data_IF_258266497916
#
_entry.id   IF_258266497916
#
_cell.length_a   1.000
_cell.length_b   1.000
_cell.length_c   1.000
_cell.angle_alpha   90.00
_cell.angle_beta   90.00
_cell.angle_gamma   90.00
#
_symmetry.space_group_name_H-M   'P 1'
#
loop_
_entity.id
_entity.type
_entity.pdbx_description
1 polymer ?
#
# COMPACT_ATOMS: atom_id res chain seq x y z
N UNK A 1 -42.68 66.16 7.82
CA UNK A 1 -40.93 66.12 7.93
C UNK A 1 -39.94 66.94 8.66
N UNK A 2 -39.58 65.87 9.69
CA UNK A 2 -38.56 66.13 10.77
C UNK A 2 -37.06 65.52 10.47
N UNK A 3 -36.43 65.92 10.41
CA UNK A 3 -34.67 65.81 10.18
C UNK A 3 -34.14 64.14 10.93
N UNK A 4 -33.67 63.92 10.22
CA UNK A 4 -32.70 62.41 10.65
C UNK A 4 -31.32 62.78 10.96
N UNK A 5 -31.12 62.02 12.74
CA UNK A 5 -30.17 62.33 13.29
C UNK A 5 -29.58 60.51 13.13
N UNK A 6 -28.27 60.88 12.71
CA UNK A 6 -27.44 59.50 12.10
C UNK A 6 -26.95 58.82 13.77
N UNK A 7 -26.89 57.29 13.91
CA UNK A 7 -26.87 56.44 14.66
C UNK A 7 -25.85 55.43 14.41
N UNK A 8 -24.48 55.41 15.25
CA UNK A 8 -23.34 54.96 14.67
C UNK A 8 -23.27 53.05 14.01
N UNK A 9 -22.48 53.39 12.84
CA UNK A 9 -21.99 52.08 12.40
C UNK A 9 -21.53 51.05 13.42
N UNK A 10 -21.80 49.75 13.86
CA UNK A 10 -20.98 49.15 14.68
C UNK A 10 -20.03 48.64 13.99
N UNK A 11 -18.67 48.86 13.94
CA UNK A 11 -17.45 47.87 13.26
C UNK A 11 -18.00 46.41 13.54
N UNK A 12 -17.40 45.90 12.26
CA UNK A 12 -17.14 44.09 12.68
C UNK A 12 -15.87 44.17 12.30
N UNK A 13 -15.80 43.37 13.88
CA UNK A 13 -14.86 42.63 14.03
C UNK A 13 -14.61 41.26 13.04
N UNK A 14 -13.99 41.40 11.96
CA UNK A 14 -13.28 40.53 11.40
C UNK A 14 -12.23 39.91 12.40
N UNK A 15 -11.93 39.37 12.83
CA UNK A 15 -11.26 38.03 13.39
C UNK A 15 -10.44 37.15 12.83
N UNK A 16 -9.45 37.93 11.79
CA UNK A 16 -8.34 37.47 10.95
C UNK A 16 -8.11 36.70 11.81
N UNK A 17 -7.90 35.18 12.01
CA UNK A 17 -7.04 34.47 12.72
C UNK A 17 -6.02 33.88 11.34
N UNK A 18 -4.23 34.10 11.28
CA UNK A 18 -3.97 33.86 10.48
C UNK A 18 -3.69 32.23 10.98
N UNK A 19 -4.31 31.68 9.75
CA UNK A 19 -4.48 30.18 9.58
C UNK A 19 -2.70 29.63 9.09
N UNK A 20 -2.16 29.95 9.71
CA UNK A 20 -0.51 29.69 9.46
C UNK A 20 -0.16 27.66 9.37
N UNK A 21 -0.77 27.39 8.24
CA UNK A 21 -1.12 26.23 7.68
C UNK A 21 0.58 26.65 7.57
N UNK A 22 1.29 25.42 9.08
CA UNK A 22 2.05 25.10 9.24
C UNK A 22 1.90 23.71 8.29
N UNK A 23 2.53 23.11 7.37
CA UNK A 23 2.19 22.02 6.78
C UNK A 23 3.06 20.83 7.62
N UNK A 24 2.52 20.43 8.62
CA UNK A 24 2.81 19.76 9.46
C UNK A 24 3.48 18.49 8.53
N UNK A 25 4.95 18.45 8.38
CA UNK A 25 5.11 16.71 7.41
C UNK A 25 4.90 15.93 7.90
N UNK A 26 3.69 15.56 7.21
CA UNK A 26 3.01 13.75 7.24
C UNK A 26 4.22 12.92 7.43
N UNK A 27 4.24 12.49 8.48
CA UNK A 27 5.17 11.06 8.72
C UNK A 27 4.96 10.09 7.38
N UNK A 28 6.13 9.95 6.85
CA UNK A 28 5.89 8.73 5.59
C UNK A 28 5.32 7.46 5.98
N UNK A 29 3.81 7.25 5.34
CA UNK A 29 3.65 6.15 6.04
C UNK A 29 4.00 4.89 5.75
N UNK A 30 5.16 4.14 6.09
CA UNK A 30 5.39 2.95 5.52
C UNK A 30 4.95 1.65 5.55
N UNK A 31 4.03 1.67 6.24
CA UNK A 31 2.80 0.70 6.43
C UNK A 31 1.84 0.73 5.05
N UNK A 32 2.03 2.00 4.14
CA UNK A 32 1.66 1.77 2.71
C UNK A 32 1.70 1.35 1.33
N UNK A 33 0.81 0.37 0.77
CA UNK A 33 2.08 0.12 -0.39
C UNK A 33 1.13 1.17 -1.64
N UNK A 34 0.75 2.14 -1.07
CA UNK A 34 -0.21 3.63 -2.17
C UNK A 34 1.13 3.39 -3.42
N UNK A 35 2.43 3.48 -2.89
CA UNK A 35 3.50 4.14 -4.05
C UNK A 35 3.69 2.69 -5.15
N UNK A 36 3.61 1.80 -4.52
CA UNK A 36 4.21 0.31 -5.22
C UNK A 36 2.74 0.38 -5.91
N UNK A 37 1.33 0.52 -5.21
CA UNK A 37 0.30 0.16 -6.62
C UNK A 37 0.28 1.44 -7.55
N UNK A 38 0.63 2.23 -7.12
CA UNK A 38 0.67 3.50 -8.37
C UNK A 38 1.89 2.88 -9.35
N UNK A 39 3.24 2.49 -8.96
CA UNK A 39 4.27 2.11 -10.12
C UNK A 39 3.55 0.98 -10.84
N UNK A 40 2.71 0.26 -10.05
CA UNK A 40 2.14 -1.13 -11.01
C UNK A 40 1.75 -0.73 -11.83
N UNK A 41 0.14 -0.20 -11.46
CA UNK A 41 -0.60 0.72 -12.41
C UNK A 41 0.37 1.20 -13.53
N UNK A 42 0.79 2.39 -13.56
CA UNK A 42 1.58 3.30 -14.44
C UNK A 42 2.33 1.67 -15.48
N UNK A 43 2.59 0.89 -14.88
CA UNK A 43 3.25 -0.25 -15.63
C UNK A 43 2.57 -1.13 -16.24
N UNK A 44 1.21 -1.21 -16.38
CA UNK A 44 0.44 -2.16 -17.29
C UNK A 44 -0.66 -0.78 -17.94
N UNK A 45 -0.71 0.14 -17.32
CA UNK A 45 -1.91 1.05 -17.98
C UNK A 45 -0.92 1.59 -19.17
N UNK A 46 0.42 2.11 -19.14
CA UNK A 46 1.20 2.99 -19.79
C UNK A 46 0.56 4.80 -19.94
N UNK A 47 0.62 5.05 -18.28
CA UNK A 47 0.06 5.88 -18.46
C UNK A 47 -1.24 6.33 -18.59
N UNK A 48 -2.38 5.84 -19.10
CA UNK A 48 -3.77 6.46 -19.46
C UNK A 48 -4.80 6.16 -18.96
N UNK A 49 -4.74 5.58 -17.75
CA UNK A 49 -5.80 5.82 -16.27
C UNK A 49 -5.02 6.34 -15.07
N UNK A 50 -6.10 6.82 -14.40
CA UNK A 50 -5.54 7.06 -13.25
C UNK A 50 -7.05 6.57 -11.78
N UNK A 51 -6.04 6.57 -10.78
CA UNK A 51 -7.05 6.22 -9.96
C UNK A 51 -7.11 7.24 -8.70
N UNK A 52 -8.34 6.84 -8.00
CA UNK A 52 -8.98 8.17 -6.88
C UNK A 52 -8.07 7.42 -6.01
N UNK A 53 -7.90 8.15 -4.64
CA UNK A 53 -8.31 8.15 -3.36
C UNK A 53 -8.64 6.84 -2.72
N UNK A 54 -10.12 6.73 -2.91
CA UNK A 54 -10.83 5.93 -2.47
C UNK A 54 -10.79 4.42 -3.15
N UNK A 55 -10.31 3.95 -4.29
CA UNK A 55 -9.98 2.94 -4.98
C UNK A 55 -8.63 2.49 -4.18
N UNK A 56 -7.38 3.59 -4.37
CA UNK A 56 -6.09 3.08 -3.59
C UNK A 56 -6.62 2.60 -2.32
N UNK A 57 -6.74 3.22 -1.32
CA UNK A 57 -7.42 2.96 -0.16
C UNK A 57 -8.16 1.73 -0.11
N UNK A 58 -8.93 1.26 -1.33
CA UNK A 58 -9.40 -0.14 -1.22
C UNK A 58 -8.02 -1.29 -1.55
N UNK A 59 -7.28 -1.35 -2.34
CA UNK A 59 -6.70 -1.70 -3.26
C UNK A 59 -5.46 -1.92 -1.89
N UNK A 60 -4.80 -0.95 -1.51
CA UNK A 60 -3.91 -1.33 -0.19
C UNK A 60 -4.84 -2.01 0.66
N UNK A 61 -5.86 -1.92 1.21
CA UNK A 61 -6.50 -3.07 2.04
C UNK A 61 -6.82 -4.11 1.79
N UNK A 62 -7.20 -4.42 0.56
CA UNK A 62 -6.61 -5.78 -0.51
C UNK A 62 -5.16 -6.22 -0.11
N UNK A 63 -4.37 -5.75 -0.39
CA UNK A 63 -2.83 -6.16 -0.65
C UNK A 63 -2.84 -6.90 1.24
N UNK A 64 -3.36 -6.05 2.48
CA UNK A 64 -3.41 -6.15 2.95
C UNK A 64 -3.81 -8.01 3.71
N UNK A 65 -5.09 -7.77 3.66
CA UNK A 65 -6.25 -8.78 3.82
C UNK A 65 -5.17 -10.28 2.89
N UNK A 66 -4.66 -9.81 2.04
CA UNK A 66 -4.31 -10.97 0.99
C UNK A 66 -2.89 -11.31 2.19
N UNK A 67 -1.99 -10.52 2.35
CA UNK A 67 -0.88 -11.25 2.97
C UNK A 67 -1.44 -11.66 4.89
N UNK A 68 -2.26 -11.19 4.97
CA UNK A 68 -2.13 -12.20 6.43
C UNK A 68 -3.11 -13.25 6.06
N UNK A 69 -3.86 -13.79 5.04
CA UNK A 69 -4.14 -14.88 4.73
C UNK A 69 -3.44 -15.87 4.52
N UNK A 70 -2.15 -15.61 3.58
CA UNK A 70 -0.93 -16.33 2.89
C UNK A 70 -0.49 -16.25 4.26
N UNK A 71 0.25 -15.28 4.96
CA UNK A 71 0.79 -15.72 6.31
C UNK A 71 0.20 -16.64 7.49
N UNK A 72 -0.99 -16.51 7.43
CA UNK A 72 -1.67 -17.51 8.62
C UNK A 72 -1.60 -19.03 8.26
N UNK A 73 -1.93 -19.31 6.84
CA UNK A 73 -1.94 -20.55 6.17
C UNK A 73 -0.40 -21.18 5.52
N UNK A 74 0.61 -20.23 5.69
CA UNK A 74 1.94 -20.51 5.85
C UNK A 74 1.94 -20.93 6.99
N UNK A 75 2.03 -20.05 8.10
CA UNK A 75 2.30 -20.46 9.84
C UNK A 75 1.32 -21.73 10.16
N UNK A 76 0.43 -22.40 9.58
CA UNK A 76 -0.13 -23.76 9.69
C UNK A 76 0.49 -24.71 9.34
N UNK A 77 0.98 -24.48 8.02
CA UNK A 77 1.86 -25.56 6.93
C UNK A 77 3.52 -25.48 7.70
N UNK A 78 4.09 -24.32 8.18
CA UNK A 78 5.12 -24.55 9.18
C UNK A 78 4.96 -25.48 10.70
N UNK A 79 3.60 -25.26 10.72
CA UNK A 79 3.60 -26.09 12.33
C UNK A 79 2.89 -27.31 12.27
N UNK A 80 2.29 -28.04 10.92
CA UNK A 80 2.17 -29.06 10.46
C UNK A 80 3.50 -29.72 9.60
N UNK A 81 4.65 -29.16 9.31
CA UNK A 81 5.49 -29.88 8.89
C UNK A 81 6.69 -30.00 10.46
N UNK A 82 6.30 -29.58 11.40
CA UNK A 82 6.92 -29.36 12.82
C UNK A 82 8.27 -28.75 12.25
N UNK A 83 8.17 -27.70 11.81
CA UNK A 83 9.44 -26.64 11.65
C UNK A 83 9.25 -25.48 12.14
N UNK A 84 10.39 -24.98 12.46
CA UNK A 84 10.72 -23.44 13.32
C UNK A 84 10.63 -22.51 12.89
N UNK A 85 11.28 -22.61 11.09
CA UNK A 85 11.21 -21.66 10.23
C UNK A 85 10.45 -21.41 9.04
N UNK A 86 9.68 -20.50 8.53
CA UNK A 86 9.01 -20.31 7.30
C UNK A 86 9.94 -20.16 6.15
N UNK A 87 9.50 -21.11 5.08
CA UNK A 87 10.38 -21.15 3.83
C UNK A 87 9.86 -20.38 2.64
N UNK A 88 10.33 -19.98 1.51
CA UNK A 88 9.69 -19.78 0.57
C UNK A 88 8.84 -21.21 0.11
N UNK A 89 9.15 -21.96 -0.04
CA UNK A 89 7.82 -23.19 -0.04
C UNK A 89 6.97 -23.28 0.55
N UNK A 90 6.45 -22.86 1.89
CA UNK A 90 5.49 -22.61 3.07
C UNK A 90 4.52 -21.49 2.33
N UNK A 91 5.37 -20.17 1.94
CA UNK A 91 4.51 -19.42 1.30
C UNK A 91 4.01 -19.97 0.07
N UNK A 92 4.61 -20.16 -0.99
CA UNK A 92 4.01 -20.60 -2.30
C UNK A 92 3.04 -21.58 -2.38
N UNK A 93 2.83 -22.68 -1.40
CA UNK A 93 2.08 -23.75 -0.87
C UNK A 93 0.53 -22.89 0.02
N UNK A 94 0.68 -21.96 0.57
CA UNK A 94 -0.03 -21.33 0.85
C UNK A 94 -0.94 -20.59 0.43
N UNK A 95 -0.24 -20.16 -0.42
CA UNK A 95 -0.61 -18.95 -1.78
C UNK A 95 -1.40 -19.92 -2.70
N UNK A 96 -0.74 -21.36 -3.31
CA UNK A 96 -2.10 -22.03 -4.14
C UNK A 96 -2.99 -23.03 -3.28
N UNK A 97 -3.22 -23.08 -1.81
CA UNK A 97 -4.52 -23.35 -1.29
C UNK A 97 -5.20 -22.28 -1.08
N UNK A 98 -4.83 -20.82 -1.50
CA UNK A 98 -5.78 -19.74 -1.09
C UNK A 98 -6.35 -19.41 -2.16
N UNK A 99 -5.59 -19.36 -3.36
CA UNK A 99 -5.98 -18.54 -4.96
C UNK A 99 -6.44 -19.59 -6.10
N UNK A 100 -7.31 -19.45 -6.42
CA UNK A 100 -8.39 -20.93 -7.29
C UNK A 100 -7.53 -20.95 -8.34
N UNK A 101 -7.94 -22.16 -9.21
CA UNK A 101 -7.71 -21.96 -10.86
C UNK A 101 -6.55 -21.35 -11.21
N UNK A 102 -6.43 -20.68 -12.30
CA UNK A 102 -5.50 -20.16 -13.63
C UNK A 102 -4.70 -19.02 -12.37
N UNK A 103 -5.24 -18.49 -11.70
CA UNK A 103 -5.00 -16.99 -10.99
C UNK A 103 -3.70 -17.73 -9.93
N UNK A 104 -3.60 -19.22 -9.32
CA UNK A 104 -2.97 -20.02 -8.90
C UNK A 104 -1.20 -20.23 -9.49
N UNK A 105 -1.85 -20.32 -10.81
CA UNK A 105 -1.06 -20.65 -11.87
C UNK A 105 0.31 -19.47 -11.70
N UNK A 106 -0.64 -18.54 -12.17
CA UNK A 106 0.20 -17.37 -12.48
C UNK A 106 1.23 -16.29 -11.47
N UNK A 107 0.45 -16.81 -10.61
CA UNK A 107 1.09 -16.18 -8.94
C UNK A 107 2.10 -16.78 -8.79
N UNK A 108 2.27 -18.51 -9.10
CA UNK A 108 3.60 -19.41 -8.51
C UNK A 108 4.44 -18.87 -10.03
N UNK A 109 4.06 -18.83 -10.98
CA UNK A 109 4.88 -18.18 -12.08
C UNK A 109 6.05 -17.42 -11.55
N UNK A 110 4.96 -15.69 -11.03
CA UNK A 110 5.89 -14.57 -10.76
C UNK A 110 6.24 -14.97 -9.34
N UNK A 111 5.84 -16.02 -8.75
CA UNK A 111 6.69 -16.05 -7.37
C UNK A 111 7.86 -16.51 -7.56
N UNK A 112 8.36 -17.68 -8.85
CA UNK A 112 9.32 -18.58 -8.89
C UNK A 112 10.01 -17.23 -9.68
N UNK A 113 9.94 -16.38 -10.29
CA UNK A 113 10.82 -16.00 -11.01
C UNK A 113 11.58 -14.84 -10.06
N UNK A 114 10.31 -14.27 -9.44
CA UNK A 114 11.08 -13.29 -8.22
C UNK A 114 12.27 -13.86 -7.00
N UNK A 115 11.95 -15.07 -7.10
CA UNK A 115 12.86 -16.01 -6.07
C UNK A 115 14.16 -15.93 -7.04
N UNK A 116 13.83 -16.66 -8.22
CA UNK A 116 15.39 -16.54 -9.23
C UNK A 116 16.04 -15.45 -9.28
N UNK A 117 15.41 -14.03 -9.50
CA UNK A 117 15.58 -13.14 -9.42
C UNK A 117 17.05 -12.48 -8.12
N UNK A 118 16.25 -12.87 -6.98
CA UNK A 118 16.71 -12.55 -5.33
C UNK A 118 17.87 -13.19 -5.42
N UNK A 119 18.18 -14.71 -6.14
CA UNK A 119 19.28 -15.75 -5.69
C UNK A 119 19.92 -15.37 -7.05
N UNK A 120 20.19 -14.93 -8.08
CA UNK A 120 21.38 -13.94 -8.37
C UNK A 120 21.50 -12.57 -8.49
N UNK A 121 20.99 -12.25 -7.74
CA UNK A 121 21.07 -11.02 -7.13
C UNK A 121 22.35 -11.69 -5.77
N UNK A 122 22.16 -12.17 -4.95
CA UNK A 122 23.00 -12.81 -4.22
C UNK A 122 24.70 -13.08 -4.80
N UNK A 123 24.52 -13.66 -5.77
CA UNK A 123 25.30 -14.76 -6.63
C UNK A 123 26.70 -13.38 -7.27
N UNK A 124 25.81 -12.41 -7.40
CA UNK A 124 26.54 -11.20 -8.17
C UNK A 124 27.29 -10.51 -6.75
N UNK A 125 26.57 -10.21 -5.94
CA UNK A 125 27.38 -9.49 -4.40
C UNK A 125 28.53 -10.12 -3.77
N UNK A 126 28.00 -11.63 -3.65
CA UNK A 126 29.30 -12.80 -2.99
C UNK A 126 30.29 -12.74 -4.24
N UNK A 127 29.99 -12.46 -5.63
CA UNK A 127 31.39 -12.65 -6.42
C UNK A 127 32.24 -11.23 -6.56
N UNK A 128 31.63 -10.39 -5.84
CA UNK A 128 31.79 -9.03 -5.87
C UNK A 128 32.86 -8.32 -4.78
N UNK A 129 32.87 -9.63 -3.77
CA UNK A 129 33.70 -9.65 -2.32
C UNK A 129 35.11 -10.09 -2.36
#
# INVERSE_FOLDING_TARGET
MVPKKPMPKTKKDIIEKPITKTRKMKKKNYKSFSIYLYKLLRSVTKDTFGISTQSMLIMNNFVNDMMEKIAVEAGRLVAHGKKTTMGSREIQTATKLLIPGELAKHANIEAMKAIMMFQRSQDQDDSSK
#
